data_IF_357886148270
#
_entry.id   IF_357886148270
#
_cell.length_a   1.000
_cell.length_b   1.000
_cell.length_c   1.000
_cell.angle_alpha   90.00
_cell.angle_beta   90.00
_cell.angle_gamma   90.00
#
_symmetry.space_group_name_H-M   'P 1'
#
loop_
_entity.id
_entity.type
_entity.pdbx_description
1 polymer ?
#
# COMPACT_ATOMS: atom_id res chain seq x y z
N UNK A 1 -33.09 -53.19 13.11
CA UNK A 1 -32.25 -52.98 11.82
C UNK A 1 -31.87 -51.46 12.69
N UNK A 2 -30.40 -51.20 12.76
CA UNK A 2 -29.89 -50.18 13.20
C UNK A 2 -29.26 -49.40 12.29
N UNK A 3 -29.97 -48.34 11.39
CA UNK A 3 -29.71 -47.25 10.70
C UNK A 3 -30.02 -46.00 10.62
N UNK A 4 -31.25 -45.90 11.91
CA UNK A 4 -31.48 -44.19 11.68
C UNK A 4 -31.29 -43.48 13.06
N UNK A 5 -30.04 -43.82 13.45
CA UNK A 5 -29.85 -43.07 14.39
C UNK A 5 -29.12 -41.75 14.42
N UNK A 6 -28.16 -42.06 13.39
CA UNK A 6 -27.17 -41.20 12.68
C UNK A 6 -27.38 -39.58 12.85
N UNK A 7 -28.56 -39.56 12.15
CA UNK A 7 -28.62 -38.15 11.98
C UNK A 7 -29.50 -36.93 13.35
N UNK A 8 -29.86 -37.70 13.92
CA UNK A 8 -30.23 -36.49 14.78
C UNK A 8 -29.61 -35.82 15.97
N UNK A 9 -27.80 -36.62 16.21
CA UNK A 9 -27.31 -36.14 16.92
C UNK A 9 -26.14 -34.37 16.31
N UNK A 10 -26.71 -33.84 15.00
CA UNK A 10 -25.64 -32.82 14.42
C UNK A 10 -26.73 -31.37 14.75
N UNK A 11 -28.14 -31.49 14.87
CA UNK A 11 -28.78 -30.46 14.97
C UNK A 11 -28.57 -29.61 16.52
N UNK A 12 -27.85 -30.21 17.08
CA UNK A 12 -27.79 -29.74 18.41
C UNK A 12 -26.19 -29.10 19.32
N UNK A 13 -25.48 -28.60 18.36
CA UNK A 13 -24.12 -28.28 18.64
C UNK A 13 -23.99 -26.77 18.09
N UNK A 14 -24.68 -26.28 17.04
CA UNK A 14 -24.34 -24.88 16.65
C UNK A 14 -25.54 -23.87 17.28
N UNK A 15 -25.29 -24.19 18.67
CA UNK A 15 -25.66 -22.80 19.71
C UNK A 15 -24.87 -21.94 20.13
N UNK A 16 -24.64 -20.70 20.19
CA UNK A 16 -23.66 -19.80 20.93
C UNK A 16 -22.60 -19.50 20.45
N UNK A 17 -22.15 -19.16 18.99
CA UNK A 17 -21.39 -18.22 18.63
C UNK A 17 -22.00 -17.07 19.38
N UNK A 18 -21.56 -16.49 20.62
CA UNK A 18 -22.06 -14.79 20.74
C UNK A 18 -21.68 -14.10 19.71
N UNK A 19 -22.72 -13.73 18.64
CA UNK A 19 -22.95 -12.59 17.91
C UNK A 19 -22.91 -11.26 19.10
N UNK A 20 -21.89 -10.78 19.75
CA UNK A 20 -21.80 -9.91 20.14
C UNK A 20 -20.52 -8.97 19.73
N UNK A 21 -20.36 -8.72 18.77
CA UNK A 21 -19.86 -7.82 18.10
C UNK A 21 -20.03 -6.61 17.44
N UNK A 22 -21.27 -6.15 18.27
CA UNK A 22 -21.93 -4.89 17.87
C UNK A 22 -20.71 -3.46 17.56
N UNK A 23 -19.87 -4.25 16.90
CA UNK A 23 -19.08 -2.69 16.55
C UNK A 23 -20.09 -2.00 15.71
N UNK A 24 -20.15 -1.07 16.07
CA UNK A 24 -21.01 0.23 15.43
C UNK A 24 -20.79 0.39 14.33
N UNK A 25 -21.86 0.46 13.36
CA UNK A 25 -21.78 0.11 11.81
C UNK A 25 -21.52 1.59 11.72
N UNK A 26 -20.66 2.37 11.39
CA UNK A 26 -20.23 3.55 10.57
C UNK A 26 -20.88 3.24 9.43
N UNK A 27 -21.69 4.12 9.23
CA UNK A 27 -22.28 3.77 7.83
C UNK A 27 -21.11 4.43 6.30
N UNK A 28 -20.27 3.12 6.77
CA UNK A 28 -18.97 3.42 5.32
C UNK A 28 -19.14 2.30 4.07
N UNK A 29 -18.66 2.95 3.13
CA UNK A 29 -19.31 2.24 1.39
C UNK A 29 -18.16 1.05 1.49
N UNK A 30 -16.95 1.04 2.36
CA UNK A 30 -15.83 0.54 2.13
C UNK A 30 -15.72 -0.51 3.58
N UNK A 31 -15.69 -1.60 3.30
CA UNK A 31 -14.78 -2.78 4.77
C UNK A 31 -13.80 -3.04 4.91
N UNK A 32 -13.20 -2.94 6.02
CA UNK A 32 -12.23 -3.55 6.51
C UNK A 32 -11.40 -4.33 5.53
N UNK A 33 -11.90 -5.50 5.06
CA UNK A 33 -11.47 -6.72 4.27
C UNK A 33 -11.64 -5.92 2.95
N UNK A 34 -12.05 -5.15 2.08
CA UNK A 34 -11.95 -4.71 1.02
C UNK A 34 -10.99 -3.28 1.20
N UNK A 35 -10.88 -2.60 1.96
CA UNK A 35 -9.90 -2.07 2.57
C UNK A 35 -7.83 -3.08 2.04
N UNK A 36 -8.24 -3.62 3.09
CA UNK A 36 -6.82 -4.72 3.08
C UNK A 36 -6.50 -5.24 1.56
N UNK A 37 -8.02 -5.58 0.45
CA UNK A 37 -7.72 -6.15 -0.46
C UNK A 37 -7.32 -5.21 -1.81
N UNK A 38 -7.29 -3.59 -1.52
CA UNK A 38 -7.33 -2.46 -2.24
C UNK A 38 -5.60 -2.04 -1.92
N UNK A 39 -5.05 -2.32 -0.50
CA UNK A 39 -3.48 -1.92 -0.70
C UNK A 39 -3.18 -3.00 -0.79
N UNK A 40 -3.31 -4.49 -1.09
CA UNK A 40 -2.66 -5.67 -1.54
C UNK A 40 -2.73 -5.46 -2.97
N UNK A 41 -3.88 -4.82 -3.47
CA UNK A 41 -3.88 -5.00 -5.10
C UNK A 41 -2.84 -3.36 -5.89
N UNK A 42 -2.82 -2.33 -4.99
CA UNK A 42 -1.87 -1.21 -5.14
C UNK A 42 -0.36 -2.02 -5.00
N UNK A 43 -0.16 -2.40 -4.03
CA UNK A 43 1.07 -2.39 -3.72
C UNK A 43 1.70 -4.51 -4.49
N UNK A 44 0.91 -4.94 -5.40
CA UNK A 44 1.02 -5.92 -6.26
C UNK A 44 1.21 -6.93 -5.28
N UNK A 45 1.30 -6.88 -3.91
CA UNK A 45 1.12 -8.39 -3.18
C UNK A 45 0.09 -9.15 -3.14
N UNK A 46 0.54 -10.54 -2.63
CA UNK A 46 -0.30 -11.83 -2.86
C UNK A 46 -1.21 -11.49 -1.27
N UNK A 47 -2.42 -12.51 -1.20
CA UNK A 47 -2.50 -12.31 0.19
C UNK A 47 -2.03 -13.58 1.28
N UNK A 48 -1.20 -14.68 0.51
CA UNK A 48 -0.09 -15.04 1.22
C UNK A 48 1.46 -14.56 1.23
N UNK A 49 1.39 -14.20 0.26
CA UNK A 49 2.81 -12.99 1.31
C UNK A 49 2.97 -11.82 2.33
N UNK A 50 1.71 -11.30 2.46
CA UNK A 50 0.80 -10.38 3.40
C UNK A 50 1.14 -10.75 4.91
N UNK A 51 1.34 -10.47 5.27
CA UNK A 51 1.28 -10.67 6.96
C UNK A 51 0.79 -9.06 7.45
N UNK A 52 -0.07 -9.24 8.15
CA UNK A 52 -1.18 -8.16 8.01
C UNK A 52 -0.99 -7.70 9.43
N UNK A 53 -0.68 -6.57 10.43
CA UNK A 53 -0.25 -5.64 11.68
C UNK A 53 -1.40 -5.02 12.27
N UNK A 54 -1.84 -4.14 11.00
CA UNK A 54 -2.90 -3.35 11.48
C UNK A 54 -4.34 -3.03 10.52
N UNK A 55 -5.58 -2.84 10.72
CA UNK A 55 -6.35 -2.78 9.77
C UNK A 55 -7.70 -1.85 10.92
N UNK A 56 -7.31 -0.75 10.90
CA UNK A 56 -8.52 -0.01 11.93
C UNK A 56 -9.43 1.03 11.13
N UNK A 57 -9.74 1.77 11.49
CA UNK A 57 -11.13 2.77 11.23
C UNK A 57 -10.43 3.60 12.08
N UNK A 58 -10.12 5.19 11.39
CA UNK A 58 -10.02 6.63 12.08
C UNK A 58 -10.64 7.38 11.30
N UNK A 59 -10.10 8.64 11.90
CA UNK A 59 -10.53 9.91 11.24
C UNK A 59 -9.94 10.39 11.09
N UNK A 60 -9.94 11.38 9.85
CA UNK A 60 -8.23 12.24 9.50
C UNK A 60 -9.20 13.04 8.94
N UNK A 61 -8.51 14.70 9.20
CA UNK A 61 -8.88 16.03 8.70
C UNK A 61 -11.00 15.45 8.70
N UNK A 62 -11.39 14.89 9.20
CA UNK A 62 -13.08 15.37 9.18
C UNK A 62 -13.47 13.55 7.94
N UNK A 63 -12.63 13.17 7.44
CA UNK A 63 -12.72 12.18 6.54
C UNK A 63 -12.34 10.78 7.45
N UNK A 64 -12.97 9.77 7.25
CA UNK A 64 -13.31 8.47 7.42
C UNK A 64 -12.03 7.70 6.93
N UNK A 65 -11.26 6.64 7.55
CA UNK A 65 -10.08 6.40 6.49
C UNK A 65 -9.86 5.11 7.17
N UNK A 66 -9.32 3.85 6.47
CA UNK A 66 -8.79 2.78 6.84
C UNK A 66 -7.47 2.78 6.84
N UNK A 67 -6.45 2.87 7.70
CA UNK A 67 -5.24 2.67 8.31
C UNK A 67 -4.77 1.21 8.34
N UNK A 68 -4.46 0.70 6.91
CA UNK A 68 -4.00 -0.32 6.75
C UNK A 68 -1.83 -0.58 7.13
N UNK A 69 -1.64 -1.55 7.80
CA UNK A 69 -0.62 -1.96 8.07
C UNK A 69 -0.05 -3.14 7.54
N UNK A 70 0.73 -3.92 7.15
CA UNK A 70 1.24 -5.12 6.44
C UNK A 70 2.67 -5.25 6.34
N UNK A 71 3.37 -6.20 6.31
CA UNK A 71 4.58 -6.65 5.48
C UNK A 71 4.51 -7.52 4.51
N UNK A 72 5.44 -7.31 3.69
CA UNK A 72 5.70 -8.09 2.58
C UNK A 72 7.00 -8.55 2.34
N UNK A 73 7.25 -9.36 2.44
CA UNK A 73 9.32 -10.05 2.45
C UNK A 73 9.66 -9.19 3.01
N UNK A 74 11.00 -7.87 2.93
CA UNK A 74 11.32 -7.04 3.98
C UNK A 74 11.24 -5.36 3.80
N UNK A 75 9.73 -5.44 3.08
CA UNK A 75 8.76 -4.08 3.44
C UNK A 75 8.01 -3.96 4.16
N UNK A 76 7.84 -3.05 5.17
CA UNK A 76 6.54 -2.67 5.72
C UNK A 76 5.78 -1.65 4.78
N UNK A 77 4.09 -2.14 4.94
CA UNK A 77 3.61 -1.07 4.06
C UNK A 77 2.65 -0.34 4.61
N UNK A 78 2.61 0.88 4.87
CA UNK A 78 1.45 1.25 5.13
C UNK A 78 0.42 2.22 4.16
N UNK A 79 -0.78 2.17 4.66
CA UNK A 79 -1.74 2.70 3.48
C UNK A 79 -2.96 3.63 4.58
N UNK A 80 -3.48 4.65 4.09
CA UNK A 80 -4.31 5.37 4.19
C UNK A 80 -5.21 5.30 3.23
N UNK A 81 -6.57 4.52 3.47
CA UNK A 81 -7.76 4.36 2.14
C UNK A 81 -8.81 5.21 2.87
N UNK A 82 -9.61 6.04 1.83
CA UNK A 82 -11.12 6.66 2.47
C UNK A 82 -11.85 5.23 2.43
N UNK A 83 -12.69 5.68 3.39
CA UNK A 83 -13.70 4.59 3.77
C UNK A 83 -14.93 4.69 3.17
N UNK A 84 -15.14 5.99 2.74
CA UNK A 84 -16.49 5.80 1.96
C UNK A 84 -16.14 5.69 0.17
N UNK A 85 -15.00 5.89 -0.21
CA UNK A 85 -14.84 5.78 -1.69
C UNK A 85 -13.95 4.54 -2.06
N UNK A 86 -12.71 4.12 -1.29
CA UNK A 86 -12.05 2.86 -1.52
C UNK A 86 -10.86 3.62 -1.69
N UNK A 87 -10.78 5.17 -2.09
CA UNK A 87 -9.31 5.64 -2.89
C UNK A 87 -8.30 5.43 -1.97
N UNK A 88 -7.13 5.10 -2.13
CA UNK A 88 -5.64 5.60 -1.57
C UNK A 88 -5.35 6.71 -1.29
N UNK A 89 -5.49 7.46 -0.20
CA UNK A 89 -5.08 8.67 -0.03
C UNK A 89 -3.22 8.76 0.48
N UNK A 90 -3.08 7.63 1.33
CA UNK A 90 -1.49 7.65 1.46
C UNK A 90 -0.61 6.43 0.94
N UNK A 91 0.06 6.14 0.74
CA UNK A 91 0.60 5.02 0.31
C UNK A 91 2.67 5.33 1.04
N UNK A 92 2.84 4.59 2.25
CA UNK A 92 4.23 4.33 2.72
C UNK A 92 4.98 2.38 2.28
N UNK A 93 5.96 2.84 2.06
CA UNK A 93 6.96 1.68 2.46
C UNK A 93 8.49 1.88 2.86
N UNK A 94 8.47 1.11 3.68
CA UNK A 94 10.12 1.18 4.69
C UNK A 94 10.48 -0.19 4.51
N UNK A 95 12.06 -0.12 3.87
CA UNK A 95 12.61 -1.79 3.81
C UNK A 95 13.38 -1.78 5.52
N UNK A 96 12.70 -3.24 5.73
CA UNK A 96 13.50 -3.51 7.03
C UNK A 96 14.96 -4.35 6.83
N UNK A 97 15.86 -4.05 7.81
CA UNK A 97 16.99 -4.37 7.91
C UNK A 97 17.99 -4.34 6.28
N UNK A 98 18.04 -2.96 6.43
CA UNK A 98 19.42 -2.54 5.02
C UNK A 98 20.80 -2.83 5.53
N UNK A 99 21.34 -3.67 5.33
CA UNK A 99 23.04 -4.04 5.12
C UNK A 99 23.16 -3.42 4.39
N UNK A 100 23.95 -2.27 3.49
CA UNK A 100 24.47 -1.47 2.88
C UNK A 100 26.05 -1.66 3.20
N UNK A 101 26.64 -2.19 2.14
CA UNK A 101 27.94 -2.02 1.68
C UNK A 101 28.71 -0.89 1.13
N UNK A 102 29.00 -0.17 2.01
CA UNK A 102 29.59 0.92 1.88
C UNK A 102 31.14 1.35 1.02
N UNK A 103 30.80 -0.21 0.05
CA UNK A 103 31.99 0.07 -1.36
C UNK A 103 31.64 0.18 -2.62
N UNK A 104 31.60 1.19 -3.62
CA UNK A 104 31.39 0.92 -4.81
C UNK A 104 31.37 2.46 -5.45
N UNK A 105 30.98 2.34 -6.30
CA UNK A 105 30.63 3.54 -7.45
C UNK A 105 29.63 3.65 -7.10
N UNK A 106 28.97 5.05 -6.97
CA UNK A 106 27.65 5.42 -6.31
C UNK A 106 26.99 5.65 -7.90
N UNK A 107 25.74 5.11 -8.11
CA UNK A 107 25.05 5.40 -9.09
C UNK A 107 24.74 6.78 -9.27
N UNK A 108 24.19 7.46 -10.31
CA UNK A 108 24.13 9.16 -11.21
C UNK A 108 22.80 9.44 -10.10
N UNK A 109 22.70 10.62 -10.09
CA UNK A 109 21.35 11.41 -9.58
C UNK A 109 20.20 10.96 -10.84
N UNK A 110 20.60 11.21 -11.70
CA UNK A 110 19.92 10.37 -12.88
C UNK A 110 18.91 9.40 -12.57
N UNK A 111 20.15 8.24 -13.12
CA UNK A 111 19.83 7.16 -12.68
C UNK A 111 18.89 6.73 -11.52
N UNK A 112 19.27 7.64 -10.53
CA UNK A 112 18.25 7.16 -9.04
C UNK A 112 16.65 7.99 -9.07
N UNK A 113 16.81 9.42 -10.33
CA UNK A 113 15.53 9.67 -10.80
C UNK A 113 15.09 8.40 -11.62
N UNK A 114 15.62 7.63 -12.32
CA UNK A 114 14.75 6.54 -13.15
C UNK A 114 14.36 6.05 -12.31
N UNK A 115 15.12 5.36 -11.21
CA UNK A 115 14.52 4.21 -10.56
C UNK A 115 13.23 4.78 -9.91
N UNK A 116 13.15 5.96 -9.37
CA UNK A 116 11.78 6.62 -8.82
C UNK A 116 10.58 6.58 -9.25
N UNK A 117 11.12 7.24 -10.71
CA UNK A 117 9.82 7.05 -11.71
C UNK A 117 9.51 5.57 -11.95
N UNK A 118 10.24 4.84 -12.10
CA UNK A 118 10.08 3.69 -12.80
C UNK A 118 8.65 2.75 -11.44
N UNK A 119 9.68 3.48 -10.01
CA UNK A 119 8.63 2.08 -9.19
C UNK A 119 7.11 2.85 -9.12
N UNK A 120 7.38 4.37 -9.23
CA UNK A 120 5.72 5.40 -9.07
C UNK A 120 5.16 4.96 -10.30
N UNK A 121 5.68 4.47 -11.34
CA UNK A 121 4.93 4.31 -13.01
C UNK A 121 4.33 5.59 -13.43
N UNK A 122 5.69 6.32 -13.54
CA UNK A 122 5.38 8.12 -13.63
C UNK A 122 6.51 8.46 -14.71
N UNK A 123 5.74 9.14 -15.68
CA UNK A 123 7.13 9.18 -16.80
C UNK A 123 7.67 10.36 -17.06
N UNK A 124 9.13 10.75 -17.10
CA UNK A 124 9.59 11.84 -16.88
C UNK A 124 9.65 13.26 -17.02
N UNK A 125 7.97 13.43 -17.78
CA UNK A 125 7.45 14.63 -18.94
C UNK A 125 6.61 14.62 -17.77
N UNK A 126 6.04 14.26 -17.22
CA UNK A 126 5.00 14.17 -16.06
C UNK A 126 5.61 14.40 -14.73
N UNK A 127 6.93 14.40 -14.33
CA UNK A 127 7.27 14.76 -13.29
C UNK A 127 8.28 16.00 -12.78
N UNK A 128 7.66 16.94 -11.88
CA UNK A 128 8.68 18.08 -11.42
C UNK A 128 9.51 17.42 -10.27
N UNK A 129 10.89 17.73 -10.53
CA UNK A 129 11.71 17.09 -9.05
C UNK A 129 11.50 18.16 -8.12
N UNK A 130 11.48 18.64 -7.00
CA UNK A 130 11.82 19.32 -6.06
C UNK A 130 12.83 19.60 -4.99
N UNK A 131 13.43 18.09 -4.86
CA UNK A 131 14.42 17.22 -4.32
C UNK A 131 14.81 16.51 -5.21
N UNK A 132 16.24 16.66 -4.88
CA UNK A 132 17.29 15.87 -5.68
C UNK A 132 18.63 15.74 -4.43
N UNK A 133 18.58 15.02 -3.39
CA UNK A 133 20.34 15.05 -2.69
C UNK A 133 20.48 14.06 -2.48
N UNK A 134 22.23 14.35 -2.07
CA UNK A 134 22.95 13.34 -1.66
C UNK A 134 22.98 13.60 -0.63
N UNK A 135 22.63 12.45 0.62
CA UNK A 135 22.66 12.96 1.99
C UNK A 135 23.68 11.19 2.62
N UNK A 136 23.85 11.28 3.95
CA UNK A 136 23.82 10.01 4.67
C UNK A 136 23.22 10.05 5.83
N UNK A 137 22.47 8.57 5.62
CA UNK A 137 21.60 8.21 6.47
C UNK A 137 22.37 6.64 7.04
N UNK A 138 22.04 6.74 8.54
CA UNK A 138 22.59 5.66 9.38
C UNK A 138 24.31 5.23 9.05
N UNK A 139 25.00 5.81 8.25
CA UNK A 139 26.10 5.50 7.44
C UNK A 139 26.17 4.73 6.18
N UNK A 140 24.96 4.93 5.40
CA UNK A 140 24.42 4.73 4.21
C UNK A 140 24.46 6.19 3.50
N UNK A 141 25.03 6.00 2.04
CA UNK A 141 24.91 7.00 1.29
C UNK A 141 23.78 6.89 0.28
N UNK A 142 22.73 7.82 0.83
CA UNK A 142 21.57 7.69 0.22
C UNK A 142 21.10 9.24 -0.66
N UNK A 143 20.64 8.79 -1.70
CA UNK A 143 19.81 10.08 -2.32
C UNK A 143 18.36 10.15 -1.90
N UNK A 144 18.31 11.30 -1.83
CA UNK A 144 16.44 11.95 -1.06
C UNK A 144 16.24 12.25 -2.32
N UNK A 145 14.82 12.03 -3.06
CA UNK A 145 14.36 12.30 -4.06
C UNK A 145 12.84 12.76 -3.69
N UNK A 146 12.17 13.89 -4.15
CA UNK A 146 10.95 14.22 -4.17
C UNK A 146 10.53 14.94 -5.39
N UNK A 147 9.45 14.52 -6.19
CA UNK A 147 9.09 14.92 -6.99
C UNK A 147 6.94 15.05 -7.15
N UNK A 148 6.72 15.96 -7.50
CA UNK A 148 5.39 16.17 -7.96
C UNK A 148 5.04 15.24 -9.27
N UNK A 149 3.80 14.42 -9.37
CA UNK A 149 3.20 14.45 -10.83
C UNK A 149 1.42 14.06 -10.57
N UNK A 150 1.01 14.46 -11.31
CA UNK A 150 -0.39 14.77 -11.73
C UNK A 150 -1.13 15.10 -10.15
N UNK A 151 -1.82 14.36 -9.21
CA UNK A 151 -2.04 15.16 -7.75
C UNK A 151 -1.54 14.02 -6.85
N UNK A 152 -0.09 14.21 -6.92
CA UNK A 152 0.46 13.40 -6.03
C UNK A 152 1.83 14.22 -6.01
N UNK A 153 2.01 13.99 -4.80
CA UNK A 153 3.31 14.14 -4.11
C UNK A 153 4.00 12.63 -4.15
N UNK A 154 5.60 12.73 -4.25
CA UNK A 154 6.35 11.29 -4.00
C UNK A 154 7.27 11.83 -3.39
N UNK A 155 7.75 11.16 -2.57
CA UNK A 155 9.39 10.98 -1.56
C UNK A 155 10.03 9.57 -1.54
N UNK A 156 11.35 9.67 -2.03
CA UNK A 156 12.25 8.58 -1.94
C UNK A 156 13.58 8.59 -1.45
N UNK A 157 13.69 7.81 -0.61
CA UNK A 157 14.85 7.43 -0.44
C UNK A 157 15.98 6.08 -1.44
N UNK A 158 17.04 6.30 -1.67
CA UNK A 158 17.28 5.45 -2.94
C UNK A 158 18.98 5.19 -2.14
N UNK A 159 19.62 3.88 -2.08
CA UNK A 159 20.99 3.56 -1.48
C UNK A 159 21.28 3.87 -3.04
N UNK A 160 22.25 5.24 -2.59
CA UNK A 160 23.24 5.81 -3.75
C UNK A 160 24.43 4.93 -4.86
N UNK A 161 24.86 3.56 -3.69
CA UNK A 161 25.66 2.27 -4.66
C UNK A 161 25.30 1.33 -5.11
N UNK A 162 23.89 0.79 -4.46
CA UNK A 162 23.06 0.09 -5.24
C UNK A 162 22.06 0.57 -6.46
N UNK A 163 21.39 1.58 -5.51
CA UNK A 163 20.06 1.73 -6.63
C UNK A 163 19.11 1.41 -5.96
N UNK A 164 19.36 0.26 -4.85
CA UNK A 164 18.36 0.25 -4.24
C UNK A 164 16.95 0.84 -3.47
N UNK A 165 15.53 0.55 -3.53
CA UNK A 165 15.10 1.42 -2.86
C UNK A 165 14.74 1.44 -1.16
N UNK A 166 14.97 2.58 -0.87
CA UNK A 166 14.95 1.82 1.10
C UNK A 166 13.84 2.16 1.84
N UNK A 167 13.38 3.33 1.18
CA UNK A 167 12.23 4.46 1.56
C UNK A 167 11.54 4.51 0.49
N UNK A 168 9.73 4.94 0.72
CA UNK A 168 9.11 5.50 -0.14
C UNK A 168 7.78 6.11 0.20
N UNK A 169 7.08 6.96 0.02
CA UNK A 169 6.04 7.91 0.62
C UNK A 169 5.18 8.29 -0.90
N UNK A 170 4.23 8.05 -0.87
CA UNK A 170 2.93 8.38 -2.03
C UNK A 170 1.62 9.41 -1.41
N UNK A 171 1.49 10.44 -1.47
CA UNK A 171 0.19 11.38 -0.85
C UNK A 171 -0.72 11.94 -1.96
N UNK A 172 -1.98 11.20 -2.10
CA UNK A 172 -3.02 12.17 -3.01
C UNK A 172 -3.44 13.26 -2.63
N UNK A 173 -3.45 14.42 -3.47
CA UNK A 173 -4.44 15.14 -2.48
C UNK A 173 -5.53 14.94 -2.67
N UNK A 174 -6.66 15.87 -1.68
CA UNK A 174 -8.04 14.91 -1.65
C UNK A 174 -8.60 15.61 -2.66
N UNK A 175 -9.21 14.77 -3.55
CA UNK A 175 -10.30 15.18 -3.99
C UNK A 175 -10.34 14.39 -5.56
N UNK A 176 -9.04 13.82 -5.73
CA UNK A 176 -8.77 12.88 -6.79
C UNK A 176 -8.47 11.15 -6.82
N UNK A 177 -9.41 10.18 -6.67
CA UNK A 177 -9.37 9.22 -6.53
C UNK A 177 -8.37 8.99 -7.49
N UNK A 178 -7.34 7.97 -7.28
CA UNK A 178 -6.78 7.39 -8.37
C UNK A 178 -7.33 5.92 -8.30
N UNK A 179 -7.89 5.92 -9.46
CA UNK A 179 -8.50 5.47 -10.21
C UNK A 179 -7.79 3.95 -10.95
N UNK A 180 -7.48 2.54 -10.24
CA UNK A 180 -6.79 2.08 -10.66
C UNK A 180 -7.72 1.23 -12.08
N UNK A 181 -7.03 1.79 -12.61
CA UNK A 181 -7.41 1.53 -14.15
C UNK A 181 -7.46 0.26 -14.68
N UNK A 182 -8.61 -0.31 -14.79
CA UNK A 182 -9.49 -0.95 -15.25
C UNK A 182 -9.72 -0.66 -16.95
N UNK A 183 -8.49 -0.89 -17.96
CA UNK A 183 -8.27 -1.23 -18.97
C UNK A 183 -9.03 -2.44 -19.56
N UNK A 184 -10.36 -2.23 -19.27
CA UNK A 184 -11.35 -2.97 -20.53
C UNK A 184 -11.92 -2.08 -21.77
N UNK A 185 -11.18 -1.94 -22.97
CA UNK A 185 -11.36 -1.19 -23.96
C UNK A 185 -12.34 -2.59 -25.17
N UNK A 186 -13.68 -2.73 -24.75
CA UNK A 186 -13.88 -3.53 -25.44
C UNK A 186 -14.01 -2.77 -26.85
N UNK A 187 -13.82 -3.46 -28.09
CA UNK A 187 -13.58 -3.24 -28.89
C UNK A 187 -14.62 -3.45 -29.93
N UNK A 188 -16.06 -2.67 -30.28
CA UNK A 188 -16.93 -2.90 -30.78
C UNK A 188 -16.71 -2.55 -32.05
N UNK A 189 -16.61 -3.90 -32.88
CA UNK A 189 -16.88 -3.54 -34.44
C UNK A 189 -18.33 -4.02 -34.79
N UNK A 190 -18.87 -3.17 -35.70
CA UNK A 190 -20.16 -2.98 -36.30
C UNK A 190 -19.53 -3.11 -38.15
#
# INVERSE_FOLDING_TARGET
>A
DAEDSIWENIADTVEELDEDDSASQSNTAVTAEKAKEIALAHSKTTVSDAAFIRAELDVEDGVQVYDIAFTAGNVKYEYEINAETGAVLSVEGEKKNVTGSSSGNRISADKAKEVCLGHAGVSADQAVFEKTKLDVDDGLQVYEMEFAADNAKYEYEINALSGEILSFSQKFKSGTASSAGNGNTATEVT
#
